data_IF_824932481661
#
_entry.id   IF_824932481661
#
_cell.length_a   1.000
_cell.length_b   1.000
_cell.length_c   1.000
_cell.angle_alpha   90.00
_cell.angle_beta   90.00
_cell.angle_gamma   90.00
#
_symmetry.space_group_name_H-M   'P 1'
#
loop_
_entity.id
_entity.type
_entity.pdbx_description
1 polymer ?
#
# COMPACT_ATOMS: atom_id res chain seq x y z
N UNK A 1 -8.59 13.67 6.51
CA UNK A 1 -8.42 12.45 6.57
C UNK A 1 -6.46 12.11 6.61
N UNK A 2 -6.24 11.23 7.47
CA UNK A 2 -4.63 11.13 7.77
C UNK A 2 -3.94 10.82 6.16
N UNK A 3 -3.07 11.19 6.11
CA UNK A 3 -2.56 11.35 4.36
C UNK A 3 -2.26 9.90 4.28
N UNK A 4 -2.93 9.17 3.41
CA UNK A 4 -2.86 7.63 2.72
C UNK A 4 -1.58 7.35 1.99
N UNK A 5 -1.11 6.18 1.32
CA UNK A 5 -0.52 6.29 0.37
C UNK A 5 -0.47 5.13 -0.17
N UNK A 6 -0.74 5.31 -1.74
CA UNK A 6 -0.96 4.21 -2.49
C UNK A 6 -0.11 3.55 -3.04
N UNK A 7 -0.29 2.17 -3.86
CA UNK A 7 0.98 2.09 -4.78
C UNK A 7 0.60 1.85 -6.00
N UNK A 8 1.72 2.29 -6.77
CA UNK A 8 1.26 2.34 -8.11
C UNK A 8 2.50 1.90 -8.89
N UNK A 9 2.37 0.89 -10.36
CA UNK A 9 3.41 0.65 -11.24
C UNK A 9 3.85 1.19 -11.59
N UNK A 10 5.43 1.10 -11.95
CA UNK A 10 6.90 2.33 -11.87
C UNK A 10 6.84 2.07 -13.57
N UNK A 11 5.69 2.68 -13.97
CA UNK A 11 5.43 3.07 -15.44
C UNK A 11 5.01 4.69 -15.82
N UNK A 12 5.00 4.90 -17.20
CA UNK A 12 4.59 6.57 -16.92
C UNK A 12 3.32 7.32 -17.14
N UNK A 13 2.27 5.85 -16.74
CA UNK A 13 0.99 5.92 -17.18
C UNK A 13 0.48 4.33 -15.70
N UNK A 14 1.33 4.06 -15.10
CA UNK A 14 0.94 3.34 -14.36
C UNK A 14 -0.04 3.16 -13.95
N UNK A 15 -0.54 2.16 -13.14
CA UNK A 15 -2.51 2.30 -12.46
C UNK A 15 -1.60 1.80 -10.94
N UNK A 16 -2.77 2.56 -10.41
CA UNK A 16 -3.03 2.07 -9.17
C UNK A 16 -3.19 0.60 -8.59
N UNK A 17 -2.01 -0.40 -7.98
CA UNK A 17 -2.39 -1.70 -7.92
C UNK A 17 -3.50 -1.20 -6.86
N UNK A 18 -4.34 -3.03 -7.44
CA UNK A 18 -5.85 -3.13 -6.74
C UNK A 18 -5.82 -4.33 -6.19
N UNK A 19 -6.69 -4.76 -5.36
CA UNK A 19 -6.70 -6.41 -5.17
C UNK A 19 -8.21 -6.36 -4.54
N UNK A 20 -8.59 -7.27 -5.73
CA UNK A 20 -10.31 -7.45 -5.47
C UNK A 20 -11.23 -6.01 -5.82
N UNK A 21 -10.70 -5.22 -6.77
CA UNK A 21 -11.29 -4.28 -7.54
C UNK A 21 -11.03 -3.20 -6.45
N UNK A 22 -9.98 -3.33 -5.19
CA UNK A 22 -9.76 -2.11 -4.39
C UNK A 22 -8.29 -1.68 -4.48
N UNK A 23 -8.14 -0.45 -4.22
CA UNK A 23 -7.00 0.42 -4.37
C UNK A 23 -5.79 0.18 -2.49
N UNK A 24 -4.88 -0.77 -2.90
CA UNK A 24 -4.24 -0.90 -1.71
C UNK A 24 -3.37 0.38 -1.84
N UNK A 25 -4.05 0.71 -0.17
CA UNK A 25 -3.63 1.97 0.62
C UNK A 25 -3.10 1.66 1.76
N UNK A 26 -2.12 2.38 2.41
CA UNK A 26 -1.10 2.56 3.96
C UNK A 26 -1.13 3.81 4.45
N UNK A 27 -0.84 3.73 5.45
CA UNK A 27 -0.38 4.76 6.82
C UNK A 27 0.79 5.33 6.62
N UNK A 28 1.66 4.23 6.29
CA UNK A 28 3.08 4.70 6.06
C UNK A 28 3.82 4.13 4.83
N UNK A 29 4.39 5.64 4.22
CA UNK A 29 5.41 5.03 2.67
C UNK A 29 6.07 4.11 3.29
N UNK A 30 7.34 4.39 4.21
CA UNK A 30 8.22 3.20 4.19
C UNK A 30 7.35 1.54 4.45
N UNK A 31 7.18 1.87 5.51
CA UNK A 31 6.42 0.30 5.64
C UNK A 31 6.10 -0.12 3.87
N UNK A 32 5.25 0.22 3.27
CA UNK A 32 4.92 -0.10 1.86
C UNK A 32 6.32 -0.43 1.00
N UNK A 33 7.09 0.69 1.49
CA UNK A 33 8.60 0.45 0.30
C UNK A 33 9.77 -0.87 1.23
N UNK A 34 9.13 -0.97 2.46
CA UNK A 34 10.01 -2.15 2.79
C UNK A 34 9.44 -3.60 2.60
N UNK A 35 7.77 -3.80 2.75
CA UNK A 35 7.27 -4.68 2.26
C UNK A 35 7.20 -5.41 1.47
N UNK A 36 7.32 -4.44 -0.13
CA UNK A 36 6.81 -4.10 -1.28
C UNK A 36 7.95 -3.99 -2.01
N UNK A 37 8.44 -4.76 -2.84
CA UNK A 37 10.28 -4.89 -3.23
C UNK A 37 9.69 -5.36 -4.86
N UNK A 38 9.82 -4.06 -5.89
CA UNK A 38 9.60 -4.71 -7.25
C UNK A 38 9.63 -3.39 -7.96
N UNK A 39 8.97 -3.02 -9.00
CA UNK A 39 9.22 -2.41 -10.33
C UNK A 39 7.95 -0.99 -10.00
N UNK A 40 7.76 -0.59 -8.83
CA UNK A 40 6.34 -0.01 -7.91
C UNK A 40 6.50 1.17 -7.64
N UNK A 41 6.14 2.09 -7.53
CA UNK A 41 6.15 3.81 -6.63
C UNK A 41 5.22 3.85 -5.95
N UNK A 42 5.16 4.59 -5.05
CA UNK A 42 4.74 4.95 -3.44
C UNK A 42 4.18 6.06 -3.75
N UNK A 43 2.48 6.54 -4.14
CA UNK A 43 2.54 7.77 -4.46
C UNK A 43 1.18 8.27 -3.08
N UNK A 44 0.79 9.81 -2.78
CA UNK A 44 0.20 9.90 -2.16
C UNK A 44 -1.49 9.56 -2.74
N UNK A 45 -2.37 9.15 -1.80
CA UNK A 45 -3.45 8.30 -2.34
C UNK A 45 -4.16 9.84 -3.09
N UNK A 46 -4.95 9.18 -3.94
CA UNK A 46 -5.37 10.11 -4.74
C UNK A 46 -6.84 10.63 -3.82
N UNK A 47 -7.19 12.04 -3.79
CA UNK A 47 -8.52 12.51 -2.98
C UNK A 47 -9.87 12.10 -4.02
N UNK A 48 -9.55 11.07 -4.95
CA UNK A 48 -11.07 10.98 -5.97
C UNK A 48 -11.34 9.82 -5.21
N UNK A 49 -10.90 8.91 -4.52
CA UNK A 49 -10.47 7.50 -4.25
C UNK A 49 -11.41 7.48 -2.49
N UNK A 50 -12.68 6.89 -2.76
CA UNK A 50 -13.52 6.58 -1.49
C UNK A 50 -12.72 5.70 -0.59
N UNK A 51 -13.05 6.02 0.64
CA UNK A 51 -12.02 5.16 1.70
C UNK A 51 -13.40 3.00 1.22
N UNK A 52 -14.48 3.52 0.69
CA UNK A 52 -14.79 1.94 0.23
C UNK A 52 -14.26 1.32 -0.87
N UNK A 53 -13.06 1.97 -1.59
CA UNK A 53 -12.84 1.47 -3.22
C UNK A 53 -10.96 1.27 -2.63
N UNK A 54 -10.96 1.57 -1.16
CA UNK A 54 -9.41 1.03 -0.92
C UNK A 54 -9.50 0.30 -0.04
N UNK A 55 -8.59 -0.61 0.53
CA UNK A 55 -7.88 -1.58 1.09
C UNK A 55 -6.43 -1.59 1.93
N UNK A 56 -6.92 -1.31 2.92
CA UNK A 56 -5.82 -1.21 3.74
C UNK A 56 -4.81 -2.28 3.52
N UNK A 57 -3.17 -2.25 3.45
CA UNK A 57 -2.81 -3.30 3.25
C UNK A 57 -2.49 -4.50 4.60
N UNK A 58 -2.94 -4.22 5.71
CA UNK A 58 -2.63 -5.10 6.82
C UNK A 58 -4.10 -6.64 6.76
N UNK A 59 -4.71 -5.58 5.79
CA UNK A 59 -6.42 -6.65 5.30
C UNK A 59 -6.08 -7.12 3.93
N UNK A 60 -5.02 -7.04 3.25
CA UNK A 60 -4.44 -7.74 2.47
C UNK A 60 -4.16 -9.20 2.71
N UNK A 61 -4.70 -10.22 2.16
CA UNK A 61 -4.36 -12.25 2.53
C UNK A 61 -2.87 -12.09 2.63
N UNK A 62 -2.25 -11.79 1.64
CA UNK A 62 -0.44 -11.73 1.50
C UNK A 62 -0.25 -11.46 3.08
N UNK A 63 -0.22 -10.24 2.85
CA UNK A 63 0.68 -8.83 4.07
C UNK A 63 -0.60 -8.85 5.53
N UNK A 64 -1.20 -9.79 5.84
CA UNK A 64 -2.28 -10.24 6.78
C UNK A 64 -1.49 -10.92 7.90
N UNK A 65 -0.07 -11.32 7.64
CA UNK A 65 0.72 -12.36 8.79
C UNK A 65 1.36 -11.17 9.68
N UNK A 66 2.06 -10.18 9.17
CA UNK A 66 3.15 -9.10 9.36
C UNK A 66 1.73 -7.92 10.68
N UNK A 67 2.94 -7.99 11.40
CA UNK A 67 2.15 -6.84 12.21
C UNK A 67 2.50 -5.49 12.45
N UNK A 68 1.91 -4.41 12.37
CA UNK A 68 2.09 -3.19 11.88
C UNK A 68 2.05 -2.73 13.47
N UNK A 69 3.10 -1.34 13.55
CA UNK A 69 4.01 -1.06 12.47
C UNK A 69 5.18 -1.86 12.20
N UNK A 70 5.95 -2.01 11.31
CA UNK A 70 6.98 -2.84 11.46
C UNK A 70 8.07 -2.70 11.80
N UNK A 71 8.55 -3.84 12.62
CA UNK A 71 10.00 -3.84 13.38
C UNK A 71 11.04 -4.29 12.25
N UNK A 72 12.09 -3.63 12.36
CA UNK A 72 13.07 -4.91 11.64
C UNK A 72 13.59 -6.08 12.23
N UNK A 73 13.28 -6.22 13.65
CA UNK A 73 13.40 -7.19 14.52
C UNK A 73 12.78 -8.72 14.15
N UNK A 74 11.51 -7.80 13.29
CA UNK A 74 10.81 -9.09 13.51
C UNK A 74 10.72 -9.86 12.13
N UNK A 75 11.63 -9.46 10.99
CA UNK A 75 12.23 -9.99 9.70
C UNK A 75 13.48 -10.80 9.50
N UNK A 76 13.85 -11.29 10.57
CA UNK A 76 15.18 -11.83 10.96
C UNK A 76 15.03 -13.17 10.66
#
# INVERSE_FOLDING_TARGET
>A
MSRMWAVQEDTPHGQLLSWNGRVIVHNSRGELEFLLAGPIRIVPCPPSLRAEDCIELRFHPHYAHHTFPLVRSAYR
#
